data_IF_101984420910
#
_entry.id   IF_101984420910
#
_cell.length_a   1.000
_cell.length_b   1.000
_cell.length_c   1.000
_cell.angle_alpha   90.00
_cell.angle_beta   90.00
_cell.angle_gamma   90.00
#
_symmetry.space_group_name_H-M   'P 1'
#
loop_
_entity.id
_entity.type
_entity.pdbx_description
1 polymer ?
#
# COMPACT_ATOMS: atom_id res chain seq x y z
N UNK A 1 -26.60 8.45 2.54
CA UNK A 1 -25.86 7.96 1.26
C UNK A 1 -24.67 9.12 0.71
N UNK A 2 -23.64 9.49 1.60
CA UNK A 2 -22.60 9.68 1.04
C UNK A 2 -21.50 8.95 0.36
N UNK A 3 -21.28 9.62 -0.79
CA UNK A 3 -20.44 9.20 -1.72
C UNK A 3 -19.09 9.57 -1.65
N UNK A 4 -18.27 8.45 -0.98
CA UNK A 4 -16.68 9.03 -0.57
C UNK A 4 -15.90 8.70 -1.86
N UNK A 5 -16.14 9.84 -2.29
CA UNK A 5 -15.60 10.12 -3.75
C UNK A 5 -14.20 10.02 -3.59
N UNK A 6 -13.18 8.69 -4.06
CA UNK A 6 -11.72 8.38 -4.09
C UNK A 6 -11.53 9.90 -4.51
N UNK A 7 -10.56 10.36 -4.17
CA UNK A 7 -9.57 11.50 -4.29
C UNK A 7 -8.50 11.07 -5.04
N UNK A 8 -9.02 10.35 -6.48
CA UNK A 8 -7.68 10.41 -6.93
C UNK A 8 -6.62 11.69 -7.37
N UNK A 9 -5.23 11.56 -7.36
CA UNK A 9 -4.59 12.93 -7.50
C UNK A 9 -4.78 13.33 -8.82
N UNK A 10 -4.80 14.84 -8.56
CA UNK A 10 -5.64 15.33 -9.75
C UNK A 10 -4.49 15.08 -11.44
N UNK A 11 -5.05 15.50 -11.86
CA UNK A 11 -4.37 14.86 -13.47
C UNK A 11 -3.71 16.10 -13.89
N UNK A 12 -1.91 15.96 -13.72
CA UNK A 12 -0.87 16.74 -13.85
C UNK A 12 0.03 16.58 -12.22
N UNK A 13 -0.09 16.28 -11.42
CA UNK A 13 0.73 16.65 -10.29
C UNK A 13 2.02 15.63 -10.07
N UNK A 14 3.24 16.34 -9.83
CA UNK A 14 4.48 15.98 -10.09
C UNK A 14 4.61 16.19 -8.86
N UNK A 15 5.97 14.45 -8.52
CA UNK A 15 6.63 14.60 -7.61
C UNK A 15 8.55 14.72 -7.66
N UNK A 16 9.13 14.90 -6.76
CA UNK A 16 10.38 14.68 -6.68
C UNK A 16 10.56 13.41 -6.79
N UNK A 17 11.83 12.83 -7.64
CA UNK A 17 12.25 11.07 -7.69
C UNK A 17 12.85 11.09 -6.05
N UNK A 18 13.25 11.91 -5.29
CA UNK A 18 13.11 11.80 -3.74
C UNK A 18 12.18 11.49 -2.78
N UNK A 19 11.01 12.24 -3.37
CA UNK A 19 10.19 12.70 -2.33
C UNK A 19 9.19 11.34 -3.14
N UNK A 20 8.85 10.47 -4.15
CA UNK A 20 8.52 9.55 -4.26
C UNK A 20 9.01 7.90 -3.69
N UNK A 21 10.46 8.25 -3.44
CA UNK A 21 11.11 7.08 -2.65
C UNK A 21 11.25 7.21 -1.52
N UNK A 22 11.21 8.20 -0.68
CA UNK A 22 10.76 8.49 0.71
C UNK A 22 9.41 7.53 0.87
N UNK A 23 8.18 8.20 0.19
CA UNK A 23 6.51 8.05 0.11
C UNK A 23 6.78 6.32 -0.19
N UNK A 24 7.56 6.01 -0.90
CA UNK A 24 7.65 4.01 -1.53
C UNK A 24 8.47 3.55 -0.28
N UNK A 25 9.49 3.98 0.72
CA UNK A 25 10.04 3.67 1.92
C UNK A 25 9.52 3.78 2.93
N UNK A 26 8.73 4.60 3.15
CA UNK A 26 7.91 4.67 4.27
C UNK A 26 6.54 3.53 3.98
N UNK A 27 5.76 3.03 2.70
CA UNK A 27 5.28 2.30 2.63
C UNK A 27 5.24 0.43 2.67
N UNK A 28 7.03 0.37 2.55
CA UNK A 28 7.85 -0.17 2.44
C UNK A 28 8.24 -0.85 4.38
N UNK A 29 8.12 -0.09 4.80
CA UNK A 29 7.94 -0.14 6.90
C UNK A 29 7.24 -0.43 6.94
N UNK A 30 5.72 0.00 6.52
CA UNK A 30 4.28 -0.25 6.90
C UNK A 30 3.97 -1.88 6.77
N UNK A 31 4.42 -2.27 5.36
CA UNK A 31 4.44 -3.86 5.06
C UNK A 31 5.41 -4.61 5.96
N UNK A 32 6.58 -4.31 6.17
CA UNK A 32 7.30 -5.11 7.10
C UNK A 32 6.71 -5.30 8.31
N UNK A 33 6.22 -4.47 9.18
CA UNK A 33 5.61 -4.19 10.14
C UNK A 33 4.24 -5.16 10.03
N UNK A 34 3.58 -5.10 9.41
CA UNK A 34 2.51 -6.40 8.67
C UNK A 34 2.59 -8.03 8.91
N UNK A 35 4.14 -7.95 8.20
CA UNK A 35 4.56 -9.19 7.74
C UNK A 35 5.07 -9.94 8.92
N UNK A 36 5.73 -8.77 9.84
CA UNK A 36 6.10 -9.73 10.82
C UNK A 36 5.32 -9.93 12.19
N UNK A 37 4.38 -9.17 12.19
CA UNK A 37 2.75 -9.50 12.80
C UNK A 37 2.09 -10.75 12.37
N UNK A 38 2.57 -11.40 11.21
CA UNK A 38 1.92 -12.58 10.48
C UNK A 38 2.72 -13.46 11.28
N UNK A 39 4.18 -13.25 10.57
CA UNK A 39 5.12 -13.95 11.32
C UNK A 39 4.95 -14.63 12.87
N UNK A 40 4.42 -13.50 13.83
CA UNK A 40 4.39 -14.17 15.41
C UNK A 40 2.85 -14.60 15.16
N UNK A 41 1.81 -14.47 14.38
CA UNK A 41 0.42 -15.22 14.70
C UNK A 41 0.94 -16.86 13.99
N UNK A 42 1.65 -17.16 12.93
CA UNK A 42 2.12 -18.38 12.52
C UNK A 42 2.89 -18.88 13.43
N UNK A 43 3.90 -18.42 14.33
CA UNK A 43 4.79 -18.85 15.35
C UNK A 43 3.49 -19.16 16.16
N UNK A 44 2.72 -18.61 16.56
CA UNK A 44 1.92 -18.97 17.90
C UNK A 44 0.72 -19.94 17.32
N UNK A 45 0.37 -20.03 16.16
CA UNK A 45 -0.58 -21.04 15.48
C UNK A 45 0.34 -22.49 16.11
N UNK A 46 1.23 -22.65 15.52
CA UNK A 46 2.33 -24.23 15.49
C UNK A 46 2.35 -24.34 17.01
N UNK A 47 2.77 -23.10 17.58
CA UNK A 47 2.75 -23.64 19.57
C UNK A 47 1.66 -24.21 19.67
N UNK A 48 0.56 -23.26 19.33
CA UNK A 48 -1.30 -23.60 20.17
C UNK A 48 -2.48 -24.57 19.76
N UNK A 49 -1.33 -24.58 18.36
CA UNK A 49 -2.85 -26.00 17.45
C UNK A 49 -3.64 -25.06 17.03
N UNK A 50 -4.34 -23.99 17.45
CA UNK A 50 -5.59 -23.04 16.73
C UNK A 50 -5.17 -21.40 17.04
N UNK A 51 -5.90 -21.11 15.81
CA UNK A 51 -5.68 -19.47 15.74
C UNK A 51 -6.58 -18.77 16.36
N UNK A 52 -6.50 -17.70 17.03
CA UNK A 52 -7.49 -16.71 17.47
C UNK A 52 -7.97 -15.82 16.58
N UNK A 53 -8.72 -15.01 17.02
CA UNK A 53 -9.52 -14.03 16.05
C UNK A 53 -8.24 -12.98 15.31
N UNK A 54 -7.19 -12.92 16.14
CA UNK A 54 -6.24 -11.57 16.38
C UNK A 54 -5.34 -11.92 15.09
N UNK A 55 -5.21 -13.65 15.46
CA UNK A 55 -4.23 -14.57 14.61
C UNK A 55 -4.66 -14.21 13.63
N UNK A 56 -5.83 -15.15 13.10
CA UNK A 56 -6.56 -15.19 12.07
C UNK A 56 -6.37 -13.32 11.13
N UNK A 57 -6.64 -12.46 11.99
CA UNK A 57 -6.89 -11.01 11.21
C UNK A 57 -5.41 -10.81 10.66
N UNK A 58 -4.26 -10.95 11.67
CA UNK A 58 -2.78 -10.88 11.26
C UNK A 58 -2.46 -11.75 10.08
N UNK A 59 -3.03 -13.01 9.60
CA UNK A 59 -2.57 -13.59 8.73
C UNK A 59 -3.44 -13.14 7.47
N UNK A 60 -4.57 -12.29 7.41
CA UNK A 60 -5.52 -11.20 6.64
C UNK A 60 -3.97 -10.42 6.32
N UNK A 61 -3.81 -9.94 6.95
CA UNK A 61 -2.61 -8.43 6.91
C UNK A 61 -1.83 -8.91 6.37
N UNK A 62 -1.33 -10.36 5.98
CA UNK A 62 -0.39 -11.07 4.80
C UNK A 62 -0.55 -10.87 4.04
N UNK A 63 -1.99 -11.14 3.20
CA UNK A 63 -2.12 -11.09 1.79
C UNK A 63 -2.42 -9.31 1.48
N UNK A 64 -2.50 -8.55 2.13
CA UNK A 64 -2.64 -6.96 2.19
C UNK A 64 -1.26 -6.99 2.17
N UNK A 65 0.05 -7.04 2.91
CA UNK A 65 1.22 -6.99 2.78
C UNK A 65 1.60 -7.36 1.15
N UNK A 66 1.45 -8.72 1.22
CA UNK A 66 1.83 -9.39 -0.38
C UNK A 66 1.74 -8.51 -1.27
N UNK A 67 0.16 -7.76 -1.25
CA UNK A 67 -0.81 -7.08 -2.40
C UNK A 67 0.27 -5.70 -2.04
N UNK A 68 0.74 -5.21 -1.44
CA UNK A 68 1.47 -4.40 -1.40
C UNK A 68 2.53 -4.01 -1.96
N UNK A 69 3.60 -4.75 -1.55
CA UNK A 69 4.73 -5.58 -2.03
C UNK A 69 4.98 -5.53 -3.46
N UNK A 70 3.81 -6.33 -4.15
CA UNK A 70 3.53 -6.34 -5.83
C UNK A 70 3.61 -4.78 -6.10
N UNK A 71 2.36 -4.03 -5.59
CA UNK A 71 2.04 -2.90 -5.93
C UNK A 71 3.25 -1.72 -5.71
N UNK A 72 4.02 -2.09 -4.83
CA UNK A 72 5.10 -1.50 -4.50
C UNK A 72 6.76 -1.68 -5.85
N UNK A 73 6.75 -2.83 -5.36
CA UNK A 73 7.72 -3.39 -6.89
C UNK A 73 6.92 -2.82 -8.23
N UNK A 74 6.06 -2.67 -8.37
CA UNK A 74 5.22 -2.25 -9.75
C UNK A 74 5.67 -0.74 -9.59
N UNK A 75 5.63 0.29 -8.65
CA UNK A 75 6.20 1.26 -8.67
C UNK A 75 7.48 1.86 -9.24
N UNK A 76 8.30 0.87 -7.95
CA UNK A 76 9.96 1.09 -8.48
C UNK A 76 10.14 0.59 -10.11
N UNK A 77 9.73 -0.40 -10.59
CA UNK A 77 9.54 -0.92 -11.63
C UNK A 77 9.79 0.47 -12.74
N UNK A 78 8.62 1.37 -12.45
CA UNK A 78 8.02 2.30 -13.52
C UNK A 78 8.83 3.60 -12.96
N UNK A 79 9.54 3.59 -12.08
CA UNK A 79 10.30 4.92 -11.47
C UNK A 79 11.54 4.63 -12.43
N UNK A 80 12.23 3.49 -12.39
CA UNK A 80 13.67 2.89 -12.95
C UNK A 80 12.88 3.44 -14.54
N UNK A 81 11.96 3.02 -15.02
CA UNK A 81 12.17 3.09 -16.83
C UNK A 81 11.71 4.55 -16.79
N UNK A 82 11.38 5.61 -15.93
CA UNK A 82 11.31 7.02 -16.42
C UNK A 82 12.75 7.32 -16.54
N UNK A 83 12.90 7.96 -17.77
CA UNK A 83 14.42 8.50 -18.26
C UNK A 83 15.29 9.17 -17.66
N UNK A 84 16.55 9.04 -16.99
CA UNK A 84 17.17 9.44 -16.37
C UNK A 84 16.87 11.06 -15.29
N UNK A 85 16.07 10.56 -14.69
CA UNK A 85 15.68 11.32 -13.25
C UNK A 85 16.66 11.52 -12.12
N UNK A 86 17.43 12.52 -12.16
CA UNK A 86 18.47 12.93 -10.72
C UNK A 86 17.16 12.92 -9.83
N UNK A 87 17.57 12.57 -8.17
CA UNK A 87 16.85 12.89 -7.29
C UNK A 87 16.22 14.33 -7.48
N UNK A 88 16.48 14.85 -8.22
CA UNK A 88 15.72 16.28 -8.17
C UNK A 88 14.76 16.69 -9.49
N UNK A 89 14.76 16.06 -10.05
CA UNK A 89 13.59 15.72 -11.53
C UNK A 89 12.15 15.28 -10.60
N UNK A 90 11.35 15.76 -11.84
CA UNK A 90 10.18 15.37 -11.56
C UNK A 90 9.65 14.66 -12.53
N UNK A 91 8.54 13.77 -11.41
CA UNK A 91 7.92 12.77 -12.34
C UNK A 91 6.73 12.79 -12.45
N UNK A 92 5.73 12.44 -12.98
CA UNK A 92 4.31 12.53 -13.05
C UNK A 92 3.98 11.23 -11.83
N UNK A 93 3.34 11.54 -11.09
CA UNK A 93 2.47 10.61 -10.81
C UNK A 93 1.65 9.36 -10.86
N UNK A 94 1.33 9.97 -12.04
CA UNK A 94 0.34 8.99 -12.74
C UNK A 94 1.13 7.86 -13.63
N UNK A 95 2.38 8.11 -13.76
CA UNK A 95 3.22 7.55 -14.29
C UNK A 95 3.55 6.30 -13.08
N UNK A 96 3.63 7.11 -11.92
CA UNK A 96 4.34 5.59 -11.09
C UNK A 96 3.53 4.50 -10.76
N UNK A 97 1.78 4.89 -9.94
CA UNK A 97 0.93 3.62 -10.31
C UNK A 97 0.59 3.29 -11.41
N UNK A 98 1.13 3.39 -12.21
CA UNK A 98 0.54 2.40 -14.27
C UNK A 98 0.65 0.79 -13.67
N UNK A 99 -0.49 0.66 -13.38
CA UNK A 99 -0.53 -0.90 -13.49
C UNK A 99 -0.84 -1.09 -12.33
N UNK A 100 -0.59 -0.37 -11.59
CA UNK A 100 -1.00 -0.65 -9.69
C UNK A 100 -2.61 -0.71 -9.43
N UNK A 101 -3.22 -1.55 -8.88
CA UNK A 101 -4.52 -1.86 -8.35
C UNK A 101 -4.72 -1.50 -6.99
N UNK A 102 -4.12 -1.27 -5.91
CA UNK A 102 -3.97 -1.34 -5.03
C UNK A 102 -4.04 0.59 -4.53
N UNK A 103 -5.01 0.73 -4.18
CA UNK A 103 -5.72 1.89 -4.30
C UNK A 103 -5.30 3.05 -2.80
N UNK A 104 -4.80 2.43 -2.27
CA UNK A 104 -4.06 2.60 -0.77
C UNK A 104 -2.79 3.43 -1.45
N UNK A 105 -1.80 2.53 -2.05
CA UNK A 105 -0.36 2.82 -2.76
C UNK A 105 -0.99 4.29 -3.57
N UNK A 106 -1.99 4.11 -4.43
CA UNK A 106 -2.11 5.07 -5.10
C UNK A 106 -2.41 6.38 -4.97
N UNK A 107 -2.68 6.62 -3.73
CA UNK A 107 -3.17 7.44 -2.43
C UNK A 107 -2.13 8.35 -1.75
N UNK A 108 -0.87 7.48 -1.38
CA UNK A 108 0.00 7.26 -0.87
C UNK A 108 0.68 8.28 -1.54
N UNK A 109 1.20 7.32 -2.80
CA UNK A 109 1.74 8.32 -3.84
C UNK A 109 1.53 9.95 -4.09
N UNK A 110 0.08 9.77 -4.30
CA UNK A 110 -0.32 11.00 -4.50
C UNK A 110 0.24 12.12 -3.23
N UNK A 111 0.69 11.94 -2.42
CA UNK A 111 0.67 12.44 -1.36
C UNK A 111 -0.33 12.93 -0.23
N UNK A 112 -1.88 12.31 -0.35
CA UNK A 112 -2.63 11.81 1.02
C UNK A 112 -1.83 11.18 1.88
N UNK A 113 -2.04 11.46 2.99
CA UNK A 113 -1.82 11.00 4.32
C UNK A 113 -2.81 10.08 4.20
N UNK A 114 -2.63 8.41 4.95
CA UNK A 114 -3.07 7.94 4.67
C UNK A 114 -4.34 8.03 6.12
N UNK A 115 -5.48 8.60 6.08
CA UNK A 115 -6.87 7.93 7.05
C UNK A 115 -6.82 6.90 7.67
N UNK A 116 -6.19 6.91 9.04
CA UNK A 116 -5.81 5.82 9.26
C UNK A 116 -7.61 4.80 9.46
N UNK A 117 -8.09 4.28 7.88
CA UNK A 117 -8.97 3.84 8.06
C UNK A 117 -8.69 2.22 8.95
N UNK A 118 -8.95 2.25 10.21
CA UNK A 118 -9.71 1.26 10.24
C UNK A 118 -10.81 0.83 9.82
N UNK A 119 -11.04 0.07 8.77
CA UNK A 119 -12.00 -0.13 8.02
C UNK A 119 -12.74 -1.68 8.57
N UNK A 120 -13.74 -1.61 9.48
CA UNK A 120 -14.74 -2.29 9.40
C UNK A 120 -14.48 -3.92 8.49
N UNK A 121 -14.11 -4.68 8.99
CA UNK A 121 -14.66 -5.83 8.36
C UNK A 121 -16.13 -5.99 8.57
N UNK A 122 -16.78 -6.08 7.44
CA UNK A 122 -17.98 -6.96 7.07
C UNK A 122 -19.06 -5.76 6.65
N UNK A 123 -19.42 -5.09 5.50
CA UNK A 123 -20.47 -5.18 5.35
C UNK A 123 -20.70 -5.88 3.59
N UNK A 124 -20.69 -7.22 3.01
CA UNK A 124 -21.11 -7.61 1.63
C UNK A 124 -22.74 -7.01 1.47
N UNK A 125 -22.74 -5.75 0.77
CA UNK A 125 -24.24 -5.61 0.04
C UNK A 125 -24.39 -6.15 -0.75
N UNK A 126 -25.40 -7.14 -0.88
CA UNK A 126 -26.14 -7.84 -2.08
C UNK A 126 -27.06 -7.44 -1.97
N UNK A 127 -27.42 -6.52 -3.35
CA UNK A 127 -28.54 -5.81 -3.67
C UNK A 127 -28.24 -4.68 -4.81
#
# INVERSE_FOLDING_TARGET
>A
MEMHSINLPEAGQTTTVNEALVRVTHIMDSVYEELLGTQQAIEKCVQSHMLDEGEMHNIQKLDSATQTVEALATVLKNLIACPAATMSDTVNVATLYDGVKLGEVVQALGGEEQVDRTHQAGEVDLF
#
